data_IF_905859275855
#
_entry.id   IF_905859275855
#
_cell.length_a   1.000
_cell.length_b   1.000
_cell.length_c   1.000
_cell.angle_alpha   90.00
_cell.angle_beta   90.00
_cell.angle_gamma   90.00
#
_symmetry.space_group_name_H-M   'P 1'
#
loop_
_entity.id
_entity.type
_entity.pdbx_description
1 polymer ?
#
# COMPACT_ATOMS: atom_id res chain seq x y z
N UNK A 1 -31.79 -0.91 -38.40
CA UNK A 1 -31.13 0.54 -39.21
C UNK A 1 -31.94 1.58 -38.26
N UNK A 2 -31.29 2.21 -37.86
CA UNK A 2 -31.63 3.61 -36.73
C UNK A 2 -31.49 3.10 -35.75
N UNK A 3 -31.01 4.15 -34.11
CA UNK A 3 -30.06 5.33 -34.40
C UNK A 3 -28.82 5.03 -33.48
N UNK A 4 -27.75 5.12 -34.08
CA UNK A 4 -26.21 5.65 -33.37
C UNK A 4 -26.18 6.77 -32.99
N UNK A 5 -26.76 7.59 -32.42
CA UNK A 5 -26.65 8.81 -32.07
C UNK A 5 -25.18 9.22 -31.56
N UNK A 6 -23.92 9.41 -31.79
CA UNK A 6 -22.98 9.65 -31.96
C UNK A 6 -22.87 11.23 -30.63
N UNK A 7 -21.72 10.99 -30.20
CA UNK A 7 -21.48 12.30 -29.48
C UNK A 7 -21.66 13.17 -28.49
N UNK A 8 -21.49 13.27 -27.59
CA UNK A 8 -21.52 13.79 -26.35
C UNK A 8 -19.86 14.24 -26.37
N UNK A 9 -19.19 15.64 -26.48
CA UNK A 9 -18.08 15.99 -26.55
C UNK A 9 -17.54 16.00 -24.44
N UNK A 10 -16.82 14.92 -24.43
CA UNK A 10 -16.19 15.37 -23.15
C UNK A 10 -15.26 16.35 -23.01
N UNK A 11 -15.97 17.22 -22.39
CA UNK A 11 -15.26 18.56 -22.31
C UNK A 11 -13.88 18.80 -22.14
N UNK A 12 -13.09 19.84 -22.79
CA UNK A 12 -11.49 20.12 -22.26
C UNK A 12 -11.18 21.04 -21.31
N UNK A 13 -12.51 21.19 -20.09
CA UNK A 13 -12.19 20.94 -18.81
C UNK A 13 -11.91 19.87 -18.29
N UNK A 14 -12.27 18.98 -18.30
CA UNK A 14 -12.04 17.70 -17.50
C UNK A 14 -10.59 17.03 -17.82
N UNK A 15 -10.24 17.39 -19.06
CA UNK A 15 -8.68 17.03 -19.36
C UNK A 15 -7.67 17.91 -18.60
N UNK A 16 -7.91 18.93 -18.82
CA UNK A 16 -7.10 20.37 -18.10
C UNK A 16 -6.64 20.33 -16.88
N UNK A 17 -7.77 19.45 -15.93
CA UNK A 17 -7.74 20.10 -14.81
C UNK A 17 -7.11 18.40 -13.84
N UNK A 18 -7.12 17.52 -14.28
CA UNK A 18 -6.25 16.12 -14.84
C UNK A 18 -4.78 16.38 -14.93
N UNK A 19 -4.47 17.06 -15.32
CA UNK A 19 -2.90 17.33 -16.06
C UNK A 19 -2.46 18.38 -15.22
N UNK A 20 -3.37 19.46 -14.61
CA UNK A 20 -2.79 20.31 -13.62
C UNK A 20 -2.66 19.61 -12.05
N UNK A 21 -3.12 18.52 -11.20
CA UNK A 21 -2.80 17.50 -10.84
C UNK A 21 -1.54 17.03 -10.68
N UNK A 22 -1.49 16.41 -11.38
CA UNK A 22 -0.29 15.82 -12.22
C UNK A 22 0.78 16.82 -11.96
N UNK A 23 1.00 17.71 -12.95
CA UNK A 23 1.96 19.20 -12.77
C UNK A 23 2.52 19.36 -11.18
N UNK A 24 1.04 19.45 -10.43
CA UNK A 24 1.65 20.38 -9.26
C UNK A 24 2.38 19.21 -8.29
N UNK A 25 1.55 17.69 -8.79
CA UNK A 25 1.93 16.40 -7.73
C UNK A 25 3.48 16.24 -8.10
N UNK A 26 3.99 16.61 -9.31
CA UNK A 26 5.43 16.24 -9.59
C UNK A 26 6.25 17.52 -9.01
N UNK A 27 5.61 18.58 -9.19
CA UNK A 27 6.70 20.37 -9.10
C UNK A 27 6.93 20.59 -7.54
N UNK A 28 6.07 20.34 -7.09
CA UNK A 28 5.85 20.43 -5.05
C UNK A 28 7.00 19.71 -4.98
N UNK A 29 7.45 18.26 -5.31
CA UNK A 29 8.83 17.20 -4.88
C UNK A 29 9.52 18.40 -5.33
N UNK A 30 9.83 18.66 -6.36
CA UNK A 30 11.28 19.56 -6.72
C UNK A 30 11.71 20.52 -6.16
N UNK A 31 10.54 20.98 -6.12
CA UNK A 31 10.24 22.25 -5.03
C UNK A 31 10.89 21.98 -4.08
N UNK A 32 10.22 21.46 -2.98
CA UNK A 32 10.58 20.92 -1.75
C UNK A 32 12.12 20.26 -1.81
N UNK A 33 12.82 19.50 -2.47
CA UNK A 33 13.70 18.84 -2.70
C UNK A 33 15.16 19.72 -2.72
N UNK A 34 14.52 21.21 -4.02
CA UNK A 34 15.40 22.27 -3.92
C UNK A 34 15.56 23.19 -2.96
N UNK A 35 14.40 23.34 -2.05
CA UNK A 35 14.60 24.23 -0.83
C UNK A 35 15.41 23.39 -0.22
N UNK A 36 15.56 21.88 0.26
CA UNK A 36 16.27 21.47 1.30
C UNK A 36 17.69 21.43 0.97
N UNK A 37 17.58 21.26 0.28
CA UNK A 37 19.18 21.13 -0.99
C UNK A 37 20.00 22.48 -0.31
N UNK A 38 19.10 23.29 -0.79
CA UNK A 38 19.61 25.59 -0.46
C UNK A 38 19.58 25.54 1.02
N UNK A 39 18.78 24.99 2.09
CA UNK A 39 18.52 25.34 3.20
C UNK A 39 20.17 24.77 3.95
N UNK A 40 20.44 23.01 3.32
CA UNK A 40 21.28 22.89 3.93
C UNK A 40 23.33 22.89 3.44
N UNK A 41 23.10 23.18 2.51
CA UNK A 41 24.15 23.73 1.62
C UNK A 41 24.51 25.05 0.75
N UNK A 42 23.47 26.09 1.33
CA UNK A 42 23.84 27.17 1.19
C UNK A 42 24.27 27.84 0.35
N UNK A 43 24.20 29.05 0.01
CA UNK A 43 24.70 29.79 -1.04
C UNK A 43 26.33 29.30 -1.80
N UNK A 44 26.34 28.35 -1.32
CA UNK A 44 28.52 28.25 -1.95
C UNK A 44 27.84 26.67 -2.53
N UNK A 45 27.79 26.38 -3.88
CA UNK A 45 27.50 25.16 -4.76
C UNK A 45 26.57 24.93 -5.55
N UNK A 46 25.71 25.82 -5.96
CA UNK A 46 24.63 25.35 -6.21
C UNK A 46 24.30 26.44 -7.98
N UNK A 47 25.57 26.16 -9.03
CA UNK A 47 25.56 27.24 -10.26
C UNK A 47 25.86 25.86 -11.41
N UNK A 48 24.84 25.13 -11.67
CA UNK A 48 24.68 24.41 -13.09
C UNK A 48 23.75 23.38 -13.72
N UNK A 49 23.26 22.36 -12.45
CA UNK A 49 22.76 21.29 -12.77
C UNK A 49 20.83 20.61 -12.75
N UNK A 50 20.71 21.62 -11.73
CA UNK A 50 19.21 21.55 -11.30
C UNK A 50 17.75 21.78 -12.00
N UNK A 51 18.11 22.94 -13.07
CA UNK A 51 17.28 23.82 -14.03
C UNK A 51 17.08 22.80 -15.20
N UNK A 52 17.70 21.62 -15.34
CA UNK A 52 17.80 20.37 -16.69
C UNK A 52 16.91 19.30 -15.85
N UNK A 53 16.08 19.77 -15.38
CA UNK A 53 14.27 18.75 -14.59
C UNK A 53 13.77 19.42 -16.34
N UNK A 54 14.05 18.06 -17.70
CA UNK A 54 13.50 18.36 -19.24
C UNK A 54 12.76 18.95 -19.53
N UNK A 55 12.00 20.10 -19.46
CA UNK A 55 10.70 20.82 -19.39
C UNK A 55 9.78 19.13 -20.65
N UNK A 56 10.27 18.55 -21.71
CA UNK A 56 10.21 17.44 -22.09
C UNK A 56 9.96 16.14 -21.23
N UNK A 57 10.49 15.79 -20.12
CA UNK A 57 10.24 15.14 -19.26
C UNK A 57 9.08 15.52 -18.31
N UNK A 58 8.89 16.42 -18.16
CA UNK A 58 7.49 16.90 -17.09
C UNK A 58 6.37 16.75 -18.53
N UNK A 59 6.72 17.59 -19.27
CA UNK A 59 5.60 17.52 -20.60
C UNK A 59 5.47 16.04 -21.19
N UNK A 60 6.32 15.14 -20.99
CA UNK A 60 6.30 13.75 -20.87
C UNK A 60 5.02 13.16 -20.04
N UNK A 61 5.38 13.40 -18.69
CA UNK A 61 5.18 13.00 -17.56
C UNK A 61 3.33 13.17 -17.40
N UNK A 62 3.15 14.65 -18.06
CA UNK A 62 1.68 15.10 -17.80
C UNK A 62 1.04 14.49 -19.05
N UNK A 63 1.93 13.83 -19.99
CA UNK A 63 0.49 12.72 -21.29
C UNK A 63 0.81 11.62 -20.35
N UNK A 64 1.17 11.21 -19.32
CA UNK A 64 0.33 9.74 -18.71
C UNK A 64 -0.97 10.26 -17.91
N UNK A 65 -2.15 9.84 -18.71
CA UNK A 65 -3.24 10.17 -17.75
C UNK A 65 -3.14 9.17 -16.78
N UNK A 66 -4.23 9.84 -15.60
CA UNK A 66 -4.52 9.09 -14.34
C UNK A 66 -5.39 8.13 -15.02
N UNK A 67 -5.69 6.80 -15.28
CA UNK A 67 -6.19 5.40 -15.48
C UNK A 67 -7.37 5.14 -14.17
N UNK A 68 -8.47 5.50 -14.05
CA UNK A 68 -9.39 4.99 -13.23
C UNK A 68 -9.78 3.70 -13.21
N UNK A 69 -9.46 3.13 -12.80
CA UNK A 69 -10.04 1.03 -13.25
C UNK A 69 -12.03 1.79 -12.88
N UNK A 70 -12.41 0.55 -13.93
CA UNK A 70 -13.23 0.67 -13.76
C UNK A 70 -14.20 0.17 -12.45
N UNK A 71 -15.26 1.09 -11.84
CA UNK A 71 -16.03 1.13 -10.69
C UNK A 71 -14.84 1.52 -9.87
N UNK A 72 -14.21 2.66 -9.98
CA UNK A 72 -13.11 2.73 -8.98
C UNK A 72 -13.29 2.90 -7.09
N UNK A 73 -14.51 3.88 -7.51
CA UNK A 73 -15.08 4.33 -6.42
C UNK A 73 -16.25 3.08 -5.30
N UNK A 74 -16.43 1.86 -6.03
CA UNK A 74 -17.16 0.75 -5.33
C UNK A 74 -15.97 0.14 -5.22
N UNK A 75 -14.84 -0.33 -5.69
CA UNK A 75 -14.04 -1.18 -5.58
C UNK A 75 -13.02 -0.50 -4.19
N UNK A 76 -13.05 1.48 -4.45
CA UNK A 76 -12.25 1.76 -3.13
C UNK A 76 -12.78 1.42 -1.73
N UNK A 77 -14.10 1.35 -2.14
CA UNK A 77 -15.06 1.31 -0.92
C UNK A 77 -14.99 0.22 -0.26
N UNK A 78 -15.05 -1.30 -1.23
CA UNK A 78 -14.94 -2.54 -0.78
C UNK A 78 -13.32 -2.72 0.02
N UNK A 79 -12.09 -2.01 -0.50
CA UNK A 79 -11.06 -2.02 -0.17
C UNK A 79 -11.06 -1.51 1.22
N UNK A 80 -11.69 -0.09 1.49
CA UNK A 80 -11.28 -0.15 3.10
C UNK A 80 -12.19 -0.43 3.23
N UNK A 81 -13.04 -1.18 3.31
CA UNK A 81 -14.28 -1.84 4.01
C UNK A 81 -13.14 -3.25 4.58
N UNK A 82 -12.41 -4.00 3.52
CA UNK A 82 -11.83 -5.39 3.55
C UNK A 82 -10.55 -4.91 4.58
N UNK A 83 -10.21 -3.77 4.67
CA UNK A 83 -8.72 -2.84 5.42
C UNK A 83 -9.27 -3.02 6.61
N UNK A 84 -10.57 -2.71 6.75
CA UNK A 84 -10.89 -2.07 8.35
C UNK A 84 -10.66 -3.17 9.42
N UNK A 85 -11.19 -4.37 9.54
CA UNK A 85 -10.79 -5.50 10.53
C UNK A 85 -9.64 -5.27 10.89
N UNK A 86 -8.87 -5.80 10.04
CA UNK A 86 -7.29 -6.11 9.99
C UNK A 86 -6.85 -4.83 11.10
N UNK A 87 -7.23 -3.54 10.53
CA UNK A 87 -6.51 -2.29 10.79
C UNK A 87 -7.14 -2.67 12.61
N UNK A 88 -8.51 -1.91 12.79
CA UNK A 88 -8.88 -2.44 13.88
C UNK A 88 -8.39 -3.35 15.24
N UNK A 89 -8.05 -4.71 14.64
CA UNK A 89 -7.84 -5.81 15.54
C UNK A 89 -6.14 -5.25 16.02
N UNK A 90 -5.19 -4.80 14.72
CA UNK A 90 -3.37 -4.43 14.86
C UNK A 90 -3.83 -2.95 15.52
N UNK A 91 -4.39 -1.91 15.53
CA UNK A 91 -5.10 -1.03 16.08
C UNK A 91 -4.94 -1.46 17.64
N UNK A 92 -6.07 -2.89 17.89
CA UNK A 92 -5.81 -2.67 19.68
C UNK A 92 -4.64 -3.61 19.78
N UNK A 93 -4.07 -4.19 19.09
CA UNK A 93 -2.96 -4.78 19.66
C UNK A 93 -1.59 -3.74 19.73
N UNK A 94 -1.12 -3.26 18.61
CA UNK A 94 -0.41 -1.94 19.40
C UNK A 94 -0.71 -0.85 20.19
N UNK A 95 -2.14 -1.10 20.65
CA UNK A 95 -2.86 -0.24 21.80
C UNK A 95 -2.09 -0.58 22.76
N UNK A 96 -2.13 -1.95 23.03
CA UNK A 96 -1.91 -2.78 24.29
C UNK A 96 -0.11 -2.71 24.58
N UNK A 97 0.26 -2.79 23.86
CA UNK A 97 1.86 -2.77 23.33
C UNK A 97 2.21 -1.32 23.53
N UNK A 98 1.64 -0.21 23.63
CA UNK A 98 2.21 1.05 23.89
C UNK A 98 2.95 1.90 22.49
N UNK A 99 1.99 1.68 21.59
CA UNK A 99 2.77 2.60 20.65
C UNK A 99 2.34 3.38 20.49
N UNK A 100 3.15 5.02 19.87
CA UNK A 100 2.75 6.25 19.92
C UNK A 100 1.35 5.77 18.63
N UNK A 101 -0.24 7.19 18.60
CA UNK A 101 -0.82 7.03 18.43
C UNK A 101 -0.58 6.87 16.38
N UNK A 102 0.10 7.67 16.29
CA UNK A 102 0.79 7.94 14.60
C UNK A 102 1.21 6.03 13.80
N UNK A 103 1.96 5.80 15.10
CA UNK A 103 2.88 4.34 14.29
C UNK A 103 1.50 3.42 14.63
N UNK A 104 1.00 3.42 15.69
CA UNK A 104 -0.67 2.59 15.92
C UNK A 104 -1.03 2.63 14.90
N UNK A 105 -1.63 3.41 14.06
CA UNK A 105 -2.49 4.21 13.24
C UNK A 105 -2.03 3.98 12.11
N UNK A 106 -0.84 3.55 11.51
CA UNK A 106 -0.33 3.12 10.34
C UNK A 106 -0.07 1.53 10.30
N UNK A 107 1.27 0.93 11.77
CA UNK A 107 1.40 -0.37 11.77
C UNK A 107 -0.48 -1.02 12.13
N UNK A 108 -0.82 -0.94 12.31
CA UNK A 108 -2.42 -1.50 12.67
C UNK A 108 -2.36 -2.14 11.27
N UNK A 109 -2.80 -1.73 10.25
CA UNK A 109 -3.00 -2.97 8.94
C UNK A 109 -1.78 -3.69 8.97
N UNK A 110 -0.93 -3.60 8.85
CA UNK A 110 0.49 -4.83 8.75
C UNK A 110 0.18 -5.90 9.59
N UNK A 111 -0.02 -5.33 11.22
CA UNK A 111 0.20 -6.15 12.14
C UNK A 111 -1.60 -7.59 12.18
N UNK A 112 -1.95 -6.67 12.03
CA UNK A 112 -3.99 -7.12 11.86
C UNK A 112 -3.97 -7.86 10.87
N UNK A 113 -3.19 -7.67 9.63
CA UNK A 113 -3.47 -8.70 8.18
C UNK A 113 -2.56 -9.89 8.52
N UNK A 114 -1.72 -9.54 9.35
CA UNK A 114 -0.72 -10.73 9.39
C UNK A 114 -1.39 -11.43 10.50
N UNK A 115 -2.08 -11.57 11.12
CA UNK A 115 -3.13 -12.35 12.12
C UNK A 115 -4.32 -12.95 10.91
N UNK A 116 -4.95 -11.80 10.81
CA UNK A 116 -6.27 -12.13 10.14
C UNK A 116 -6.24 -13.08 8.76
N UNK A 117 -4.73 -12.84 8.39
CA UNK A 117 -3.96 -14.22 6.99
C UNK A 117 -4.01 -14.87 7.26
N UNK A 118 -3.51 -15.72 8.74
CA UNK A 118 -3.28 -17.38 9.50
C UNK A 118 -4.77 -17.34 9.41
N UNK A 119 -6.05 -17.10 9.58
CA UNK A 119 -6.92 -18.07 9.62
C UNK A 119 -7.62 -17.56 8.17
N UNK A 120 -7.56 -16.60 7.34
CA UNK A 120 -7.92 -16.61 5.86
C UNK A 120 -7.12 -18.07 5.54
N UNK A 121 -6.05 -18.45 5.82
CA UNK A 121 -4.84 -19.51 5.45
C UNK A 121 -5.64 -20.48 5.53
N UNK A 122 -6.24 -20.90 6.98
CA UNK A 122 -6.75 -22.14 7.34
C UNK A 122 -8.10 -22.34 6.81
N UNK A 123 -8.80 -21.43 6.47
CA UNK A 123 -9.93 -21.38 5.87
C UNK A 123 -9.82 -21.46 4.30
N UNK A 124 -8.91 -21.12 3.52
CA UNK A 124 -8.96 -21.31 2.13
C UNK A 124 -7.82 -23.01 1.84
N UNK A 125 -7.09 -23.17 2.95
CA UNK A 125 -6.77 -24.89 2.99
C UNK A 125 -8.05 -25.58 2.63
N UNK A 126 -8.78 -25.53 3.88
CA UNK A 126 -10.56 -26.10 3.91
C UNK A 126 -11.01 -25.95 2.76
N UNK A 127 -11.01 -25.30 1.71
CA UNK A 127 -11.92 -24.92 0.75
C UNK A 127 -13.66 -24.27 1.18
N UNK A 128 -13.12 -23.14 2.49
CA UNK A 128 -14.17 -22.70 3.12
C UNK A 128 -14.16 -21.06 3.20
N UNK A 129 -13.42 -20.60 1.90
CA UNK A 129 -12.95 -19.05 1.97
C UNK A 129 -14.20 -18.77 1.07
N UNK A 130 -15.58 -18.31 1.90
CA UNK A 130 -16.60 -18.01 0.93
C UNK A 130 -17.27 -16.46 1.85
N UNK A 131 -17.89 -16.00 1.00
CA UNK A 131 -18.25 -14.56 2.04
C UNK A 131 -19.05 -14.56 3.55
N UNK A 132 -19.18 -15.02 3.51
CA UNK A 132 -20.23 -16.24 5.06
C UNK A 132 -18.50 -16.27 6.22
N UNK A 133 -17.62 -16.72 6.05
CA UNK A 133 -16.52 -17.12 6.42
C UNK A 133 -16.10 -16.11 6.58
N UNK A 134 -15.62 -14.94 5.71
CA UNK A 134 -14.94 -13.87 6.01
C UNK A 134 -15.85 -12.89 6.72
N UNK A 135 -16.99 -12.43 6.73
CA UNK A 135 -17.76 -11.90 7.76
C UNK A 135 -17.50 -12.70 8.70
N UNK A 136 -17.47 -13.24 9.20
CA UNK A 136 -17.64 -14.01 10.43
C UNK A 136 -15.71 -13.33 10.94
N UNK A 137 -14.95 -13.65 10.03
CA UNK A 137 -13.40 -13.98 10.73
C UNK A 137 -13.33 -12.08 11.14
N UNK A 138 -14.21 -11.32 10.27
CA UNK A 138 -13.74 -9.80 10.35
C UNK A 138 -14.82 -9.22 11.31
N UNK A 139 -15.85 -9.61 11.85
CA UNK A 139 -16.62 -9.76 12.89
C UNK A 139 -15.47 -9.93 14.12
N UNK A 140 -15.02 -11.35 14.27
CA UNK A 140 -14.21 -11.55 15.19
C UNK A 140 -12.92 -10.80 15.32
N UNK A 141 -12.35 -10.47 14.33
CA UNK A 141 -11.02 -9.12 14.26
C UNK A 141 -11.37 -7.81 14.99
N UNK A 142 -12.18 -7.47 14.11
CA UNK A 142 -13.21 -5.68 14.92
C UNK A 142 -13.47 -6.01 16.48
N UNK A 143 -14.11 -7.04 16.93
CA UNK A 143 -14.75 -7.53 18.40
C UNK A 143 -12.94 -7.93 19.20
N UNK A 144 -12.50 -8.53 18.69
CA UNK A 144 -11.17 -8.54 19.25
C UNK A 144 -10.00 -7.33 19.29
N UNK A 145 -10.12 -6.54 18.61
CA UNK A 145 -9.40 -4.90 18.13
C UNK A 145 -9.77 -4.42 18.99
N UNK A 146 -11.57 -4.24 19.57
CA UNK A 146 -12.05 -3.21 20.44
C UNK A 146 -12.02 -3.81 21.78
N UNK A 147 -11.83 -5.27 22.20
CA UNK A 147 -11.76 -5.71 23.52
C UNK A 147 -10.37 -5.11 24.16
N UNK A 148 -9.42 -5.34 23.02
CA UNK A 148 -7.85 -5.02 22.88
C UNK A 148 -7.68 -3.79 23.78
N UNK A 149 -8.31 -2.97 22.63
CA UNK A 149 -8.38 -1.15 22.62
C UNK A 149 -9.11 -1.00 24.67
N UNK A 150 -9.59 -1.39 24.83
CA UNK A 150 -10.48 -1.24 26.22
C UNK A 150 -9.81 -1.44 27.43
N UNK A 151 -8.90 -2.62 27.09
CA UNK A 151 -7.97 -2.97 28.25
C UNK A 151 -6.56 -1.89 28.25
N UNK A 152 -6.49 -1.95 29.86
CA UNK A 152 -5.03 -0.70 30.07
C UNK A 152 -3.82 -1.31 29.12
N UNK A 153 -2.59 -0.27 29.58
CA UNK A 153 -1.19 -0.67 28.74
C UNK A 153 -0.61 -1.37 29.34
N UNK A 154 0.32 -2.13 28.36
CA UNK A 154 1.28 -3.09 29.30
C UNK A 154 2.72 -1.86 29.09
N UNK A 155 2.48 -1.00 30.14
CA UNK A 155 3.76 0.18 29.84
C UNK A 155 4.53 -0.01 31.22
N UNK A 156 5.84 -0.29 30.89
CA UNK A 156 7.37 0.10 31.43
C UNK A 156 7.16 1.37 30.81
N UNK A 157 7.52 2.59 32.36
CA UNK A 157 7.78 3.78 31.84
C UNK A 157 8.92 3.99 31.11
N UNK A 158 9.14 4.99 29.72
CA UNK A 158 10.57 5.51 29.00
C UNK A 158 11.40 5.96 30.33
N UNK A 159 12.54 5.44 30.51
CA UNK A 159 13.65 5.77 31.43
C UNK A 159 14.31 7.17 30.96
N UNK A 160 14.29 7.41 29.42
CA UNK A 160 15.03 8.34 29.22
C UNK A 160 14.64 9.33 28.24
N UNK A 161 14.70 10.59 28.45
CA UNK A 161 14.44 11.66 27.64
C UNK A 161 14.53 11.72 26.11
N UNK A 162 13.88 11.63 24.80
CA UNK A 162 13.87 12.01 23.65
C UNK A 162 14.66 13.34 23.04
N UNK A 163 15.59 13.23 22.03
CA UNK A 163 16.32 14.05 21.71
C UNK A 163 15.33 14.71 20.19
N UNK A 164 15.33 15.62 20.35
CA UNK A 164 13.93 16.48 19.68
C UNK A 164 14.38 16.68 18.25
N UNK A 165 14.48 16.47 17.08
CA UNK A 165 14.57 17.09 15.77
C UNK A 165 14.14 18.70 15.77
N UNK A 166 15.37 19.48 14.99
CA UNK A 166 14.77 21.18 14.62
C UNK A 166 13.56 20.74 13.53
N UNK A 167 12.57 22.09 13.93
CA UNK A 167 11.37 21.92 13.44
C UNK A 167 11.11 21.97 11.67
N UNK A 168 11.87 22.44 10.95
CA UNK A 168 12.59 22.64 9.68
C UNK A 168 12.79 21.34 9.31
N UNK A 169 13.23 20.43 10.00
CA UNK A 169 14.36 18.81 9.25
C UNK A 169 12.61 18.36 9.39
N UNK A 170 11.82 18.21 10.77
CA UNK A 170 10.63 17.33 10.82
C UNK A 170 9.67 17.82 9.80
N UNK A 171 9.33 19.04 9.30
CA UNK A 171 8.14 19.24 7.98
C UNK A 171 8.69 18.86 6.73
N UNK A 172 10.67 19.48 6.59
CA UNK A 172 10.94 19.35 5.29
C UNK A 172 10.85 17.18 4.83
N UNK A 173 10.89 16.35 6.04
CA UNK A 173 11.19 15.04 5.93
C UNK A 173 9.69 14.78 6.03
N UNK A 174 8.86 15.15 6.92
CA UNK A 174 7.43 14.64 6.57
C UNK A 174 7.09 14.85 5.17
N UNK A 175 7.13 16.23 4.57
CA UNK A 175 6.62 16.86 3.18
C UNK A 175 7.42 15.89 2.28
N UNK A 176 8.37 15.23 2.50
CA UNK A 176 9.16 14.29 1.55
C UNK A 176 8.62 12.97 1.07
N UNK A 177 8.57 12.54 2.63
CA UNK A 177 7.61 11.76 2.86
C UNK A 177 6.50 11.26 1.85
N UNK A 178 5.71 12.11 2.60
CA UNK A 178 3.95 12.32 2.23
C UNK A 178 4.46 12.36 0.56
N UNK A 179 5.00 12.94 -0.09
CA UNK A 179 5.26 13.27 -1.76
C UNK A 179 5.58 11.96 -2.15
N UNK A 180 6.59 11.25 -1.62
CA UNK A 180 7.07 9.52 -2.52
C UNK A 180 6.27 8.57 -1.98
N UNK A 181 5.40 8.88 -1.02
CA UNK A 181 4.04 8.21 -0.54
C UNK A 181 2.93 8.09 -1.72
N UNK A 182 2.90 9.63 -1.66
CA UNK A 182 1.83 10.06 -3.23
C UNK A 182 2.19 9.57 -4.37
N UNK A 183 3.05 9.47 -4.75
CA UNK A 183 3.94 8.53 -6.02
C UNK A 183 3.54 7.13 -6.04
N UNK A 184 3.52 6.44 -5.17
CA UNK A 184 3.74 5.49 -4.78
C UNK A 184 2.18 4.73 -5.01
N UNK A 185 1.29 5.25 -4.53
CA UNK A 185 -0.15 5.29 -4.74
C UNK A 185 -0.56 5.32 -5.97
N UNK A 186 0.05 6.56 -6.54
CA UNK A 186 -0.52 7.18 -7.34
C UNK A 186 -0.41 6.42 -8.93
N UNK A 187 0.99 5.45 -8.48
CA UNK A 187 1.53 4.50 -9.21
C UNK A 187 0.77 3.22 -9.47
N UNK A 188 0.32 3.02 -8.11
CA UNK A 188 -0.33 1.39 -7.41
C UNK A 188 -1.49 1.29 -8.11
N UNK A 189 -2.37 2.56 -8.25
CA UNK A 189 -4.45 2.37 -7.90
C UNK A 189 -3.97 2.99 -9.09
N UNK A 190 -3.48 3.83 -10.30
CA UNK A 190 -3.84 4.53 -11.56
C UNK A 190 -3.19 4.35 -12.54
N UNK A 191 -2.86 2.93 -12.79
CA UNK A 191 -2.44 2.35 -13.73
C UNK A 191 -2.25 0.60 -13.79
N UNK A 192 -2.59 -0.07 -15.10
CA UNK A 192 -2.89 -1.43 -14.54
C UNK A 192 -1.32 -1.85 -14.20
N UNK A 193 -1.66 -3.39 -13.73
CA UNK A 193 -0.57 -4.05 -13.22
C UNK A 193 0.17 -4.19 -13.87
N UNK A 194 1.42 -4.50 -14.24
CA UNK A 194 2.06 -4.78 -15.71
C UNK A 194 3.59 -5.95 -14.86
N UNK A 195 3.76 -5.77 -13.78
CA UNK A 195 4.82 -6.59 -13.64
C UNK A 195 4.49 -8.11 -13.64
N UNK A 196 5.13 -9.01 -14.39
CA UNK A 196 4.75 -10.51 -14.32
C UNK A 196 4.70 -11.36 -12.89
N UNK A 197 5.44 -10.62 -12.26
CA UNK A 197 5.19 -12.05 -10.93
C UNK A 197 3.76 -11.20 -10.35
N UNK A 198 3.42 -10.26 -10.26
CA UNK A 198 1.96 -10.07 -9.95
C UNK A 198 1.00 -9.84 -10.93
N UNK A 199 0.61 -10.06 -12.13
CA UNK A 199 0.00 -10.84 -12.58
C UNK A 199 -0.36 -12.47 -12.27
N UNK A 200 0.76 -12.93 -12.27
CA UNK A 200 0.72 -14.46 -12.04
C UNK A 200 0.35 -15.04 -10.50
N UNK A 201 1.00 -14.65 -9.53
CA UNK A 201 1.18 -14.34 -8.19
C UNK A 201 0.04 -14.37 -7.39
N UNK A 202 -0.19 -12.55 -7.93
CA UNK A 202 -0.60 -11.98 -6.97
C UNK A 202 -2.29 -11.51 -7.42
N UNK A 203 -2.27 -11.63 -8.80
CA UNK A 203 -3.65 -11.28 -9.43
C UNK A 203 -4.54 -12.83 -10.00
N UNK A 204 -3.73 -13.47 -11.07
CA UNK A 204 -4.55 -14.51 -11.11
C UNK A 204 -4.29 -15.69 -10.24
N UNK A 205 -3.79 -15.78 -8.95
CA UNK A 205 -3.71 -16.77 -7.89
C UNK A 205 -5.15 -16.67 -7.01
N UNK A 206 -5.23 -15.18 -7.18
CA UNK A 206 -6.30 -14.77 -6.05
C UNK A 206 -7.29 -14.99 -6.68
N UNK A 207 -7.53 -14.67 -8.10
CA UNK A 207 -9.20 -14.81 -8.58
C UNK A 207 -8.98 -16.37 -8.60
N UNK A 208 -8.24 -17.67 -8.62
CA UNK A 208 -8.32 -18.67 -8.83
C UNK A 208 -8.95 -18.93 -7.32
N UNK A 209 -8.45 -18.41 -6.32
CA UNK A 209 -8.67 -18.88 -5.03
C UNK A 209 -10.47 -18.27 -4.80
N UNK A 210 -10.44 -17.10 -5.13
CA UNK A 210 -11.76 -16.50 -4.99
C UNK A 210 -12.83 -17.15 -5.82
N UNK A 211 -12.50 -17.63 -7.03
CA UNK A 211 -13.49 -19.01 -8.07
C UNK A 211 -13.95 -19.79 -7.01
N UNK A 212 -12.44 -20.53 -6.54
CA UNK A 212 -12.90 -22.00 -5.59
C UNK A 212 -13.68 -21.31 -4.44
N UNK A 213 -13.57 -20.68 -3.85
CA UNK A 213 -13.90 -20.54 -2.66
C UNK A 213 -12.49 -20.92 -1.78
N UNK A 214 -11.10 -21.11 -1.62
CA UNK A 214 -10.37 -21.68 -0.92
C UNK A 214 -9.29 -21.91 -1.94
N UNK A 215 -8.02 -22.49 -1.58
CA UNK A 215 -6.88 -22.63 -2.34
C UNK A 215 -7.16 -24.36 -3.31
N UNK A 216 -7.59 -24.17 -4.07
CA UNK A 216 -7.62 -25.26 -4.96
C UNK A 216 -6.64 -26.64 -4.88
N UNK A 217 -7.59 -27.80 -4.66
CA UNK A 217 -6.73 -29.08 -4.73
C UNK A 217 -7.69 -29.79 -5.92
N UNK A 218 -7.14 -30.56 -7.01
CA UNK A 218 -5.45 -31.07 -6.93
C UNK A 218 -5.38 -30.79 -8.90
N UNK A 219 -4.14 -31.21 -8.45
CA UNK A 219 -3.33 -30.78 -10.24
C UNK A 219 -4.47 -31.01 -11.82
N UNK A 220 -4.42 -29.67 -12.51
CA UNK A 220 -3.96 -29.64 -13.70
C UNK A 220 -3.58 -30.91 -14.46
N UNK A 221 -4.36 -31.81 -15.13
CA UNK A 221 -3.67 -32.89 -15.93
C UNK A 221 -2.64 -32.48 -16.84
N UNK A 222 -2.10 -31.24 -17.29
CA UNK A 222 -1.24 -30.48 -17.94
C UNK A 222 0.02 -30.54 -17.51
N UNK A 223 0.00 -31.03 -15.89
CA UNK A 223 1.52 -31.05 -15.19
C UNK A 223 1.95 -29.80 -14.77
N UNK A 224 0.99 -28.96 -14.59
CA UNK A 224 1.76 -27.46 -14.13
C UNK A 224 1.39 -27.36 -12.64
N UNK A 225 2.41 -27.52 -11.39
CA UNK A 225 1.47 -27.10 -10.37
C UNK A 225 0.92 -25.90 -9.84
N UNK A 226 -0.29 -26.85 -9.35
CA UNK A 226 -1.32 -25.71 -9.05
C UNK A 226 -1.01 -25.27 -7.24
N UNK A 227 -1.51 -23.76 -7.45
CA UNK A 227 -0.87 -22.95 -5.61
C UNK A 227 -0.92 -24.04 -4.62
N UNK A 228 -0.69 -24.95 -4.38
CA UNK A 228 -0.43 -25.82 -3.23
C UNK A 228 1.43 -25.08 -2.54
N UNK A 229 1.80 -24.62 -3.55
CA UNK A 229 2.83 -23.59 -3.38
C UNK A 229 3.37 -22.68 -4.30
N UNK A 230 2.67 -22.00 -4.51
CA UNK A 230 2.58 -20.66 -5.55
C UNK A 230 3.30 -21.06 -6.70
N UNK A 231 4.04 -22.44 -7.18
CA UNK A 231 5.17 -22.74 -7.96
C UNK A 231 4.28 -21.98 -9.32
N UNK A 232 5.06 -21.07 -10.04
CA UNK A 232 5.22 -20.69 -11.50
C UNK A 232 5.46 -22.24 -11.91
N UNK A 233 4.81 -22.73 -12.98
CA UNK A 233 5.36 -24.12 -13.60
C UNK A 233 6.27 -24.49 -14.32
N UNK A 234 7.18 -23.83 -14.04
CA UNK A 234 8.84 -24.04 -13.96
C UNK A 234 9.29 -24.97 -13.24
N UNK A 235 8.98 -25.42 -11.98
CA UNK A 235 10.05 -26.09 -11.16
C UNK A 235 10.35 -25.64 -10.27
N UNK A 236 10.43 -23.41 -10.49
CA UNK A 236 11.02 -23.05 -9.32
C UNK A 236 9.88 -23.09 -8.07
N UNK A 237 10.33 -24.07 -6.93
CA UNK A 237 9.83 -24.04 -5.03
C UNK A 237 9.98 -22.11 -5.12
N UNK A 238 9.38 -21.48 -5.39
CA UNK A 238 9.24 -20.25 -4.96
C UNK A 238 8.07 -20.11 -3.91
N UNK A 239 7.70 -20.22 -2.83
CA UNK A 239 7.38 -20.37 -1.98
C UNK A 239 6.75 -19.24 -1.00
N UNK A 240 6.07 -18.43 -2.02
CA UNK A 240 5.78 -17.19 -1.65
C UNK A 240 4.20 -17.04 -0.65
N UNK A 241 3.88 -16.74 0.66
CA UNK A 241 3.12 -16.39 1.70
C UNK A 241 1.66 -15.79 1.01
N UNK A 242 0.63 -16.38 1.01
CA UNK A 242 -0.60 -16.40 0.56
C UNK A 242 -1.49 -14.83 0.98
N UNK A 243 -0.71 -14.32 2.15
CA UNK A 243 -1.52 -13.38 3.15
C UNK A 243 -2.24 -12.10 1.62
N UNK A 244 -1.20 -11.67 1.21
CA UNK A 244 -1.91 -10.72 -0.16
C UNK A 244 -2.79 -11.29 -1.23
N UNK A 245 -2.89 -12.44 -1.48
CA UNK A 245 -3.59 -13.13 -2.65
C UNK A 245 -5.15 -13.68 -1.49
N UNK A 246 -4.99 -14.19 -0.66
CA UNK A 246 -6.26 -14.35 0.29
C UNK A 246 -7.04 -13.04 0.70
N UNK A 247 -6.12 -11.97 1.14
CA UNK A 247 -6.88 -10.51 1.83
C UNK A 247 -7.50 -10.31 0.29
N UNK A 248 -6.77 -9.97 -0.97
CA UNK A 248 -8.25 -9.77 -2.09
C UNK A 248 -8.75 -10.69 -2.50
N UNK A 249 -8.75 -11.86 -2.47
CA UNK A 249 -9.70 -12.99 -2.92
C UNK A 249 -11.36 -12.67 -1.89
N UNK A 250 -10.94 -12.66 -0.49
CA UNK A 250 -11.71 -11.83 0.83
C UNK A 250 -12.60 -10.81 0.48
N UNK A 251 -11.84 -9.99 -0.25
CA UNK A 251 -12.60 -8.66 -0.48
C UNK A 251 -13.01 -8.66 -1.58
N UNK A 252 -13.30 -9.73 -2.71
CA UNK A 252 -13.62 -10.18 -4.36
C UNK A 252 -14.70 -10.69 -3.35
N UNK A 253 -14.53 -11.58 -2.01
CA UNK A 253 -15.57 -12.57 -2.01
C UNK A 253 -17.24 -11.36 -1.11
N UNK A 254 -16.67 -10.74 -0.46
CA UNK A 254 -17.22 -9.71 0.42
C UNK A 254 -18.29 -8.90 -0.58
N UNK A 255 -17.31 -8.60 -2.12
CA UNK A 255 -17.95 -7.89 -2.71
C UNK A 255 -19.40 -8.52 -3.45
N UNK A 256 -18.69 -10.17 -3.52
CA UNK A 256 -19.35 -10.80 -4.19
C UNK A 256 -19.30 -11.12 -5.97
N UNK A 257 -18.00 -10.01 -6.29
CA UNK A 257 -17.81 -10.03 -7.49
C UNK A 257 -15.74 -10.46 -7.40
N UNK A 258 -15.37 -10.44 -8.46
CA UNK A 258 -14.19 -10.27 -8.71
C UNK A 258 -13.25 -8.97 -9.30
N UNK A 259 -12.33 -8.42 -8.66
CA UNK A 259 -11.66 -7.59 -8.94
C UNK A 259 -9.99 -7.61 -9.17
N UNK A 260 -8.91 -6.80 -9.69
CA UNK A 260 -8.21 -6.42 -9.43
C UNK A 260 -7.68 -5.74 -8.52
N UNK A 261 -8.56 -4.86 -8.39
CA UNK A 261 -8.59 -3.28 -7.71
C UNK A 261 -8.02 -3.15 -5.93
N UNK A 262 -8.64 -4.72 -5.65
CA UNK A 262 -7.80 -4.53 -3.75
C UNK A 262 -6.68 -4.90 -3.88
N UNK A 263 -5.90 -5.81 -4.90
CA UNK A 263 -4.64 -6.15 -4.70
C UNK A 263 -3.49 -5.22 -5.21
N UNK A 264 -3.81 -4.21 -5.79
CA UNK A 264 -3.35 -2.45 -6.10
C UNK A 264 -3.07 -1.65 -4.88
N UNK A 265 -3.87 -1.77 -4.31
CA UNK A 265 -3.83 -1.20 -2.55
C UNK A 265 -3.02 -1.55 -1.71
N UNK A 266 -2.68 -3.23 -1.73
CA UNK A 266 -1.52 -3.43 -0.64
C UNK A 266 -0.71 -3.44 -0.85
N UNK A 267 0.34 -3.50 -1.76
CA UNK A 267 1.72 -2.90 -1.79
C UNK A 267 1.96 -1.52 -0.76
N UNK A 268 1.28 -0.24 -1.60
CA UNK A 268 1.65 0.61 -0.82
C UNK A 268 1.43 1.34 0.37
N UNK A 269 0.00 0.16 0.77
CA UNK A 269 0.13 0.29 2.02
C UNK A 269 0.68 -0.30 2.56
N UNK A 270 1.25 -1.30 2.76
CA UNK A 270 2.21 -2.26 3.33
C UNK A 270 3.16 -1.92 3.15
N UNK A 271 3.83 -0.74 2.23
CA UNK A 271 4.98 -0.34 2.56
C UNK A 271 4.76 0.93 3.33
N UNK A 272 3.80 1.63 3.40
CA UNK A 272 3.69 3.03 4.04
C UNK A 272 3.95 2.26 5.71
N UNK A 273 3.24 1.41 5.58
CA UNK A 273 3.09 0.46 7.53
C UNK A 273 4.10 -0.11 7.75
N UNK A 274 4.81 -0.32 6.97
CA UNK A 274 6.54 -0.84 7.14
C UNK A 274 7.57 0.11 7.51
N UNK A 275 7.24 1.22 6.38
CA UNK A 275 8.32 2.43 6.27
C UNK A 275 7.96 3.12 7.50
N UNK A 276 6.99 3.48 8.70
CA UNK A 276 6.43 4.23 9.81
C UNK A 276 6.98 3.06 10.57
N UNK A 277 6.87 2.17 10.88
CA UNK A 277 6.83 1.06 11.61
C UNK A 277 8.61 0.98 11.80
N UNK A 278 9.53 1.28 11.12
CA UNK A 278 10.96 1.36 11.20
C UNK A 278 11.50 3.04 11.86
N UNK A 279 10.76 3.54 11.49
CA UNK A 279 10.38 4.88 12.07
C UNK A 279 10.54 4.81 13.45
N UNK A 280 9.65 4.71 14.21
CA UNK A 280 9.15 3.73 15.36
C UNK A 280 9.71 3.19 16.06
N UNK A 281 10.72 2.04 15.43
CA UNK A 281 11.65 1.23 15.78
C UNK A 281 12.80 2.21 15.65
N UNK A 282 13.26 3.18 14.97
CA UNK A 282 14.57 3.40 15.26
C UNK A 282 14.31 4.42 16.09
N UNK A 283 13.34 4.92 16.20
CA UNK A 283 12.63 6.16 17.16
C UNK A 283 13.04 5.44 18.87
N UNK A 284 12.47 4.46 19.20
CA UNK A 284 12.41 3.69 20.17
C UNK A 284 13.72 3.41 21.05
N UNK A 285 14.81 2.71 19.60
CA UNK A 285 16.16 2.42 19.69
C UNK A 285 16.91 3.61 20.56
N UNK A 286 17.22 4.47 19.23
CA UNK A 286 18.09 5.32 19.35
C UNK A 286 17.88 6.71 20.14
N UNK A 287 16.50 6.91 20.07
CA UNK A 287 15.76 7.82 21.18
C UNK A 287 16.25 9.40 20.34
N UNK A 288 16.34 9.54 18.79
CA UNK A 288 16.78 10.31 18.44
C UNK A 288 15.80 10.61 17.09
N UNK A 289 15.21 11.63 17.31
CA UNK A 289 14.26 12.13 16.34
C UNK A 289 14.90 12.12 14.91
N UNK A 290 16.44 12.56 14.34
CA UNK A 290 16.87 12.65 13.21
C UNK A 290 17.46 11.60 12.56
N UNK A 291 17.88 10.54 13.68
CA UNK A 291 17.87 9.31 13.50
C UNK A 291 17.13 8.82 12.23
N UNK A 292 15.79 8.61 13.02
CA UNK A 292 14.54 7.97 12.87
C UNK A 292 13.78 8.74 11.49
N UNK A 293 13.36 10.02 11.44
CA UNK A 293 13.28 10.73 10.46
C UNK A 293 14.21 10.55 8.80
N UNK A 294 15.43 10.48 8.70
CA UNK A 294 16.34 10.14 7.78
C UNK A 294 15.75 8.97 7.28
N UNK A 295 16.03 7.86 8.47
CA UNK A 295 16.34 6.29 8.19
C UNK A 295 14.69 6.12 7.46
N UNK A 296 13.31 6.87 7.55
CA UNK A 296 12.06 6.91 7.54
C UNK A 296 12.36 6.96 5.35
N UNK A 297 13.25 8.34 5.33
CA UNK A 297 13.34 8.75 4.11
C UNK A 297 13.95 7.86 3.35
N UNK A 298 15.11 7.14 3.65
CA UNK A 298 15.84 6.27 3.21
C UNK A 298 15.66 5.07 2.87
N UNK A 299 14.74 4.71 3.65
CA UNK A 299 13.67 3.70 3.55
C UNK A 299 12.65 4.05 1.96
N UNK A 300 11.93 4.97 2.47
CA UNK A 300 11.05 5.55 1.53
C UNK A 300 11.50 5.97 -0.17
N UNK A 301 12.56 6.26 -0.28
CA UNK A 301 13.51 6.76 -1.23
C UNK A 301 13.87 5.67 -2.30
N UNK A 302 14.39 4.37 -1.79
CA UNK A 302 15.14 3.94 -2.07
C UNK A 302 14.75 2.83 -3.35
N UNK A 303 15.48 3.19 -4.58
CA UNK A 303 14.45 2.58 -5.64
C UNK A 303 13.92 1.23 -5.68
N UNK A 304 14.65 0.07 -5.05
CA UNK A 304 14.33 -0.98 -4.99
C UNK A 304 12.74 -1.19 -4.42
N UNK A 305 12.86 -0.42 -3.26
CA UNK A 305 11.67 -0.37 -2.01
C UNK A 305 10.73 0.42 -3.00
N UNK A 306 10.81 1.11 -3.56
CA UNK A 306 9.33 1.74 -4.57
C UNK A 306 8.88 1.06 -5.64
N UNK A 307 10.09 0.42 -6.07
CA UNK A 307 9.86 -0.90 -7.31
C UNK A 307 8.82 -1.57 -6.56
N UNK A 308 8.95 -2.47 -5.23
CA UNK A 308 7.87 -3.45 -4.94
C UNK A 308 6.53 -3.03 -3.99
N UNK A 309 6.87 -1.69 -4.08
CA UNK A 309 5.24 -0.64 -3.58
C UNK A 309 4.65 -0.56 -4.92
N UNK A 310 4.90 -0.91 -5.75
CA UNK A 310 4.35 -1.00 -7.50
C UNK A 310 4.40 -2.29 -7.94
N UNK A 311 2.73 -2.97 -8.52
CA UNK A 311 2.70 -3.64 -9.07
C UNK A 311 2.73 -3.16 -11.25
N UNK A 312 3.38 -2.60 -11.55
CA UNK A 312 3.75 -1.65 -12.08
C UNK A 312 4.49 -1.09 -13.00
#
# INVERSE_FOLDING_TARGET
MSNLKSNMPKTNSESNWRRTLVFLSLTLPILALYLILKANLGDRGWVGSFPWLNWRFLTHISRYRLQFPEGFFIWAFWTLLGLLPSWILGWGILGRAGYPRLVRFWGAFPVGIGIVGVLLEWLAMAGALNRVSVLLISLIAVGSGIFLSSKSHLHAEPLVKEESAPRLVVYSVWTLFGILTWFNFQHAVFYPPNYWDALIYYLYYSKLIFLNSGIPFPVDPSGFPELVQCQVGLGLGANYAHLFLLWQASVCNLAGEWSTFPGQWIPPIAGLGTALLVYGTILSRTRNHRVALLSLLVVQSAPYWIWYQQWV
#
